data_IF_796461793459
#
_entry.id   IF_796461793459
#
_cell.length_a   1.000
_cell.length_b   1.000
_cell.length_c   1.000
_cell.angle_alpha   90.00
_cell.angle_beta   90.00
_cell.angle_gamma   90.00
#
_symmetry.space_group_name_H-M   'P 1'
#
loop_
_entity.id
_entity.type
_entity.pdbx_description
1 polymer ?
#
# COMPACT_ATOMS: atom_id res chain seq x y z
N UNK A 1 11.04 -16.65 15.53
CA UNK A 1 10.40 -16.38 14.32
C UNK A 1 11.24 -15.75 13.07
N UNK A 2 11.86 -16.18 11.79
CA UNK A 2 12.16 -14.77 10.76
C UNK A 2 10.57 -14.87 9.76
N UNK A 3 10.07 -13.58 10.69
CA UNK A 3 9.07 -13.12 9.58
C UNK A 3 9.65 -12.01 8.14
N UNK A 4 9.27 -12.42 6.96
CA UNK A 4 9.55 -11.26 6.17
C UNK A 4 8.26 -9.96 5.91
N UNK A 5 8.98 -8.74 6.23
CA UNK A 5 8.15 -8.13 5.77
C UNK A 5 7.83 -7.68 4.71
N UNK A 6 6.95 -7.38 3.91
CA UNK A 6 6.34 -6.72 2.55
C UNK A 6 5.16 -5.46 2.86
N UNK A 7 5.92 -4.65 2.09
CA UNK A 7 4.76 -3.34 2.34
C UNK A 7 4.36 -3.41 0.80
N UNK A 8 3.07 -3.17 0.61
CA UNK A 8 2.62 -3.06 -0.64
C UNK A 8 1.86 -1.56 -0.71
N UNK A 9 2.93 -0.79 -1.54
CA UNK A 9 2.52 0.58 -1.79
C UNK A 9 1.81 1.22 -2.50
N UNK A 10 0.85 1.97 -2.62
CA UNK A 10 0.30 2.12 -3.61
C UNK A 10 1.55 3.82 -4.39
N UNK A 11 1.41 3.48 -5.61
CA UNK A 11 1.94 4.41 -6.81
C UNK A 11 1.88 6.02 -6.30
N UNK A 12 1.11 6.99 -5.87
CA UNK A 12 1.10 7.56 -4.63
C UNK A 12 -0.30 8.03 -3.65
N UNK A 13 0.14 8.75 -2.62
CA UNK A 13 -0.85 9.04 -2.02
C UNK A 13 -2.38 9.80 -2.90
N UNK A 14 -2.21 10.36 -4.17
CA UNK A 14 -3.38 10.34 -4.47
C UNK A 14 -4.18 9.24 -5.04
N UNK A 15 -3.62 9.00 -5.43
CA UNK A 15 -4.04 7.15 -5.64
C UNK A 15 -5.06 6.43 -4.75
N UNK A 16 -3.87 6.28 -3.44
CA UNK A 16 -4.74 5.78 -2.52
C UNK A 16 -5.85 6.49 -2.12
N UNK A 17 -6.37 7.74 -2.03
CA UNK A 17 -7.44 8.57 -1.75
C UNK A 17 -8.06 8.24 -2.55
N UNK A 18 -7.65 8.27 -3.95
CA UNK A 18 -8.75 7.79 -4.98
C UNK A 18 -9.34 6.62 -5.25
N UNK A 19 -8.64 5.48 -4.56
CA UNK A 19 -9.01 3.93 -4.57
C UNK A 19 -10.06 3.60 -3.00
N UNK A 20 -9.35 4.60 -2.08
CA UNK A 20 -9.95 4.60 -1.04
C UNK A 20 -12.07 5.01 -0.99
N UNK A 21 -11.94 6.52 -1.86
CA UNK A 21 -12.88 7.21 -2.25
C UNK A 21 -13.91 6.18 -3.24
N UNK A 22 -13.34 5.83 -4.20
CA UNK A 22 -13.83 4.86 -4.92
C UNK A 22 -14.27 3.66 -4.30
N UNK A 23 -13.93 3.16 -3.19
CA UNK A 23 -14.80 1.63 -2.41
C UNK A 23 -15.62 1.68 -1.78
N UNK A 24 -15.89 3.12 -1.94
CA UNK A 24 -17.42 3.80 -1.04
C UNK A 24 -18.57 3.24 -0.37
N UNK A 25 -17.72 2.78 0.75
CA UNK A 25 -18.21 2.44 1.61
C UNK A 25 -17.98 3.15 3.23
N UNK A 26 -17.25 4.20 2.94
CA UNK A 26 -16.84 4.56 4.35
C UNK A 26 -17.06 6.48 4.12
N UNK A 27 -17.21 6.59 4.97
CA UNK A 27 -17.38 8.33 5.26
C UNK A 27 -16.44 9.13 5.04
N UNK A 28 -16.32 10.66 4.37
CA UNK A 28 -15.24 11.25 3.29
C UNK A 28 -14.06 11.61 5.31
N UNK A 29 -14.47 11.28 6.28
CA UNK A 29 -13.98 11.43 6.98
C UNK A 29 -13.16 10.18 7.65
N UNK A 30 -13.59 9.11 7.29
CA UNK A 30 -12.70 7.59 7.90
C UNK A 30 -12.06 7.62 6.50
N UNK A 31 -12.46 8.04 5.05
CA UNK A 31 -11.46 7.62 4.19
C UNK A 31 -10.13 9.17 4.83
N UNK A 32 -10.41 9.97 4.70
CA UNK A 32 -9.29 11.04 5.68
C UNK A 32 -8.49 10.59 6.16
N UNK A 33 -8.90 9.72 7.71
CA UNK A 33 -8.49 8.98 8.43
C UNK A 33 -7.29 8.01 7.87
N UNK A 34 -7.89 7.47 7.32
CA UNK A 34 -7.12 6.19 6.77
C UNK A 34 -6.07 6.42 5.73
N UNK A 35 -6.24 7.65 5.07
CA UNK A 35 -4.84 8.63 4.28
C UNK A 35 -3.88 9.15 5.21
N UNK A 36 -4.46 9.40 6.08
CA UNK A 36 -3.58 10.31 7.06
C UNK A 36 -2.87 8.97 7.88
N UNK A 37 -3.40 7.97 8.17
CA UNK A 37 -2.66 6.89 8.73
C UNK A 37 -1.76 5.84 8.18
N UNK A 38 -2.11 5.82 6.30
CA UNK A 38 -1.29 5.35 5.49
C UNK A 38 -0.13 6.34 5.30
N UNK A 39 -0.15 7.62 4.91
CA UNK A 39 0.96 8.55 5.21
C UNK A 39 1.71 8.37 6.20
N UNK A 40 1.64 7.71 7.85
CA UNK A 40 2.23 7.44 8.86
C UNK A 40 2.88 6.26 8.71
N UNK A 41 2.44 5.21 7.79
CA UNK A 41 2.65 3.96 7.65
C UNK A 41 3.88 3.87 6.55
N UNK A 42 3.61 4.55 5.23
CA UNK A 42 5.06 5.01 4.51
C UNK A 42 6.05 5.78 4.76
N UNK A 43 5.91 6.02 5.93
CA UNK A 43 7.25 6.92 6.67
C UNK A 43 8.21 6.10 7.43
N UNK A 44 6.96 4.88 7.48
CA UNK A 44 7.88 3.20 8.27
C UNK A 44 8.51 2.33 7.24
N UNK A 45 7.83 2.66 5.55
CA UNK A 45 7.97 1.72 4.97
C UNK A 45 9.45 1.75 4.36
N UNK A 46 10.63 2.33 4.98
CA UNK A 46 11.76 2.06 4.58
C UNK A 46 12.37 0.81 5.81
N UNK A 47 11.27 0.27 6.62
CA UNK A 47 11.75 -0.74 7.80
C UNK A 47 11.41 -2.09 7.22
N UNK A 48 10.75 -1.87 5.72
CA UNK A 48 10.26 -3.50 4.95
C UNK A 48 11.39 -3.72 4.62
N UNK A 49 11.44 -5.62 5.24
CA UNK A 49 12.17 -6.15 4.08
C UNK A 49 11.89 -5.80 2.37
N UNK A 50 11.27 -5.72 1.83
CA UNK A 50 10.39 -5.96 0.42
C UNK A 50 9.26 -4.63 0.66
N UNK A 51 10.03 -4.07 -0.27
CA UNK A 51 8.52 -3.08 -1.13
C UNK A 51 7.97 -3.33 -2.52
N UNK A 52 6.64 -3.55 -2.77
CA UNK A 52 5.76 -3.05 -3.94
C UNK A 52 5.07 -2.21 -4.00
N UNK A 53 5.52 -1.58 -5.45
CA UNK A 53 4.50 -0.64 -6.19
C UNK A 53 3.36 -1.23 -6.88
N UNK A 54 1.97 -1.27 -6.05
CA UNK A 54 0.88 -1.37 -6.91
C UNK A 54 0.48 -0.59 -8.05
N UNK A 55 0.89 -0.30 -8.74
CA UNK A 55 0.14 1.19 -9.79
C UNK A 55 -0.49 0.07 -10.92
N UNK A 56 0.32 -1.39 -11.09
CA UNK A 56 -0.48 -2.37 -11.89
C UNK A 56 -0.41 -3.44 -11.56
N UNK A 57 -1.52 -3.97 -11.07
CA UNK A 57 -1.87 -5.27 -10.36
C UNK A 57 -0.99 -6.72 -11.23
N UNK A 58 -1.07 -7.00 -12.35
CA UNK A 58 0.05 -7.99 -12.79
C UNK A 58 1.35 -7.71 -12.80
N UNK A 59 1.64 -6.53 -12.87
CA UNK A 59 3.03 -6.47 -12.69
C UNK A 59 3.54 -6.63 -11.04
N UNK A 60 2.90 -6.12 -10.12
CA UNK A 60 2.86 -6.18 -8.91
C UNK A 60 2.81 -7.26 -8.79
N UNK A 61 1.59 -8.49 -9.05
CA UNK A 61 1.78 -9.94 -8.78
C UNK A 61 3.03 -10.42 -9.04
N UNK A 62 3.47 -10.31 -10.33
CA UNK A 62 5.09 -10.73 -10.83
C UNK A 62 5.77 -10.47 -9.93
N UNK A 63 6.36 -9.20 -9.66
CA UNK A 63 7.04 -9.17 -8.38
C UNK A 63 7.34 -9.53 -7.31
N UNK A 64 5.90 -9.44 -6.65
CA UNK A 64 5.69 -10.52 -5.41
C UNK A 64 5.74 -12.24 -5.57
N UNK A 65 5.80 -12.30 -6.84
CA UNK A 65 5.86 -14.06 -7.16
C UNK A 65 7.63 -13.99 -6.64
N UNK A 66 8.28 -12.71 -7.28
CA UNK A 66 9.97 -13.25 -7.64
C UNK A 66 10.34 -13.15 -6.19
N UNK A 67 9.68 -12.53 -5.40
CA UNK A 67 10.16 -12.42 -3.71
C UNK A 67 10.19 -13.41 -3.35
N UNK A 68 9.63 -14.38 -3.06
CA UNK A 68 9.19 -15.45 -2.92
C UNK A 68 9.67 -17.21 -3.59
N UNK A 69 10.78 -16.51 -4.71
CA UNK A 69 10.73 -18.02 -5.68
C UNK A 69 12.08 -18.14 -4.50
#
# INVERSE_FOLDING_TARGET
PAAVRLFILPPSLDELRRRLTLRAQDDAQVVAARVAAAEEEMSHAGEAHFQVINDNFDAALERLVEIFR
#
